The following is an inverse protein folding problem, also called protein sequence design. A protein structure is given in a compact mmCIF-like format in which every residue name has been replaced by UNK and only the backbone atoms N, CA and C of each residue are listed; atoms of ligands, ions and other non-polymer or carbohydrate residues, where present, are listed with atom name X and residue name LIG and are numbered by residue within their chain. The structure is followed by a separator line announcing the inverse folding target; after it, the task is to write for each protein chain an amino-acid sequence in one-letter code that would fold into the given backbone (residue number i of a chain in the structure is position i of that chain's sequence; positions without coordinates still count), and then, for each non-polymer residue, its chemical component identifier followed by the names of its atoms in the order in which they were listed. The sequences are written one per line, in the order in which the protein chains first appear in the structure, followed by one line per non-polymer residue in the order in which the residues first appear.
data_IF_772462401651
#
_entry.id   IF_772462401651
#
_cell.length_a   1.000
_cell.length_b   1.000
_cell.length_c   1.000
_cell.angle_alpha   90.00
_cell.angle_beta   90.00
_cell.angle_gamma   90.00
#
_symmetry.space_group_name_H-M   'P 1'
#
loop_
_entity.id
_entity.type
_entity.pdbx_description
1 polymer ?
#
# COMPACT_ATOMS: atom_id res chain seq x y z
N UNK A 1 -32.57 25.20 10.16
CA UNK A 1 -32.87 25.96 9.01
C UNK A 1 -33.12 25.03 7.73
N UNK A 2 -32.17 24.06 7.53
CA UNK A 2 -31.57 23.28 6.30
C UNK A 2 -32.66 21.99 6.02
N UNK A 3 -33.81 21.90 7.00
CA UNK A 3 -34.90 20.52 6.30
C UNK A 3 -36.35 21.13 6.07
N UNK A 4 -36.29 22.47 5.97
CA UNK A 4 -37.32 23.36 5.77
C UNK A 4 -37.64 23.59 4.05
N UNK A 5 -36.43 23.64 3.56
CA UNK A 5 -35.95 24.05 1.86
C UNK A 5 -35.97 22.71 0.99
N UNK A 6 -35.84 21.59 1.96
CA UNK A 6 -35.90 20.00 1.33
C UNK A 6 -37.68 20.01 1.42
N UNK A 7 -37.96 20.37 2.05
CA UNK A 7 -39.83 19.92 2.58
C UNK A 7 -40.76 20.54 1.19
N UNK A 8 -40.25 21.77 0.84
CA UNK A 8 -40.59 22.72 -0.54
C UNK A 8 -40.72 22.31 -1.82
N UNK A 9 -39.41 21.45 -1.64
CA UNK A 9 -39.41 21.07 -3.19
C UNK A 9 -40.43 19.67 -3.94
N UNK A 10 -40.39 20.05 -5.06
CA UNK A 10 -41.19 18.76 -6.00
C UNK A 10 -40.65 17.60 -5.09
N UNK A 11 -41.07 16.24 -5.33
CA UNK A 11 -40.43 15.10 -5.18
C UNK A 11 -39.30 13.96 -5.93
N UNK A 12 -39.85 14.77 -7.05
CA UNK A 12 -38.33 14.37 -8.20
C UNK A 12 -37.15 14.59 -8.29
N UNK A 13 -37.42 16.41 -7.79
CA UNK A 13 -35.70 17.16 -7.22
C UNK A 13 -35.36 16.97 -6.30
N UNK A 14 -35.76 16.13 -5.15
CA UNK A 14 -35.09 15.16 -3.80
C UNK A 14 -34.24 13.61 -4.81
N UNK A 15 -34.81 13.13 -5.71
CA UNK A 15 -34.25 12.09 -6.30
C UNK A 15 -33.37 12.45 -6.88
N UNK A 16 -33.15 13.55 -7.70
CA UNK A 16 -32.24 14.32 -8.25
C UNK A 16 -31.10 14.97 -7.33
N UNK A 17 -31.32 15.66 -6.13
CA UNK A 17 -30.41 15.57 -5.39
C UNK A 17 -29.69 14.49 -4.83
N UNK A 18 -30.45 13.63 -4.36
CA UNK A 18 -29.51 12.25 -3.88
C UNK A 18 -28.79 11.31 -5.26
N UNK A 19 -29.28 11.46 -6.39
CA UNK A 19 -28.50 10.75 -7.57
C UNK A 19 -27.42 11.71 -7.54
N UNK A 20 -27.36 13.08 -7.45
CA UNK A 20 -26.38 14.24 -7.71
C UNK A 20 -25.37 13.85 -6.74
N UNK A 21 -25.93 13.67 -5.08
CA UNK A 21 -24.88 13.48 -4.16
C UNK A 21 -24.27 12.20 -4.30
N UNK A 22 -24.51 11.16 -4.73
CA UNK A 22 -24.12 9.78 -5.34
C UNK A 22 -22.87 10.34 -6.15
N UNK A 23 -23.34 10.92 -7.09
CA UNK A 23 -22.50 10.71 -8.09
C UNK A 23 -21.05 11.76 -7.81
N UNK A 24 -21.46 12.61 -7.21
CA UNK A 24 -20.50 14.02 -6.15
C UNK A 24 -19.61 13.00 -5.42
N UNK A 25 -20.21 12.04 -4.62
CA UNK A 25 -19.13 11.22 -3.54
C UNK A 25 -18.36 10.32 -4.27
N UNK A 26 -18.98 9.23 -5.40
CA UNK A 26 -18.42 8.75 -6.27
C UNK A 26 -17.29 9.36 -7.09
N UNK A 27 -17.12 10.14 -7.81
CA UNK A 27 -16.41 11.40 -8.29
C UNK A 27 -14.95 11.62 -7.48
N UNK A 28 -15.34 11.68 -5.87
CA UNK A 28 -14.45 12.54 -5.10
C UNK A 28 -13.53 11.18 -4.43
N UNK A 29 -14.44 9.96 -4.17
CA UNK A 29 -13.68 8.51 -3.95
C UNK A 29 -12.57 8.33 -5.15
N UNK A 30 -12.56 8.29 -6.61
CA UNK A 30 -12.27 7.99 -7.86
C UNK A 30 -11.19 9.02 -7.52
N UNK A 31 -11.46 10.15 -7.44
CA UNK A 31 -10.40 11.45 -7.54
C UNK A 31 -9.34 11.61 -6.08
N UNK A 32 -9.73 10.94 -5.48
CA UNK A 32 -9.18 10.48 -3.84
C UNK A 32 -8.37 9.48 -3.94
N UNK A 33 -8.61 8.55 -4.71
CA UNK A 33 -7.62 7.12 -5.14
C UNK A 33 -6.47 7.56 -6.43
N UNK A 34 -7.14 8.62 -7.17
CA UNK A 34 -5.84 8.94 -8.02
C UNK A 34 -5.05 10.02 -7.51
N UNK A 35 -5.51 10.47 -6.55
CA UNK A 35 -4.77 11.92 -5.58
C UNK A 35 -3.91 10.91 -4.64
N UNK A 36 -4.18 10.45 -3.72
CA UNK A 36 -3.36 9.52 -2.87
C UNK A 36 -2.88 8.48 -3.29
N UNK A 37 -1.93 8.41 -4.18
CA UNK A 37 -0.97 7.61 -4.79
C UNK A 37 -0.01 6.67 -3.80
N UNK A 38 -0.78 5.33 -4.03
CA UNK A 38 -0.58 3.71 -3.77
C UNK A 38 0.75 3.55 -3.80
N UNK A 39 0.83 4.36 -4.65
CA UNK A 39 2.56 4.16 -5.75
C UNK A 39 3.78 4.69 -4.07
N UNK A 40 3.50 5.69 -3.39
CA UNK A 40 4.54 6.44 -2.90
C UNK A 40 4.45 5.45 -1.09
N UNK A 41 3.49 4.80 -0.97
CA UNK A 41 3.04 4.03 0.20
C UNK A 41 3.54 2.93 -0.24
N UNK A 42 3.60 1.97 -1.25
CA UNK A 42 3.64 0.77 -1.27
C UNK A 42 5.61 0.63 -1.87
N UNK A 43 5.81 1.82 -2.05
CA UNK A 43 7.02 2.00 -2.14
C UNK A 43 7.86 2.11 -0.59
N UNK A 44 7.22 2.85 -0.28
CA UNK A 44 8.00 3.19 1.19
C UNK A 44 7.69 1.45 1.86
N UNK A 45 6.88 0.73 1.88
CA UNK A 45 6.79 -0.42 2.32
C UNK A 45 7.77 -1.38 1.91
N UNK A 46 7.87 -1.25 0.53
CA UNK A 46 8.35 -2.17 0.13
C UNK A 46 10.11 -2.13 0.09
N UNK A 47 10.39 -0.69 0.03
CA UNK A 47 11.99 -0.56 0.80
C UNK A 47 12.07 -0.84 2.17
N UNK A 48 11.35 -0.86 3.17
CA UNK A 48 11.36 -1.09 4.11
C UNK A 48 11.54 -2.73 4.13
N UNK A 49 10.75 -3.55 3.67
CA UNK A 49 11.01 -4.90 3.69
C UNK A 49 12.57 -5.56 3.12
N UNK A 50 12.69 -4.62 2.22
CA UNK A 50 13.79 -5.02 1.89
C UNK A 50 15.03 -4.62 2.62
N UNK A 51 15.02 -3.68 3.89
CA UNK A 51 15.95 -3.15 5.03
C UNK A 51 15.60 -4.17 6.14
N UNK A 52 15.09 -5.17 6.17
CA UNK A 52 14.46 -6.18 6.75
C UNK A 52 14.80 -7.48 6.57
N UNK A 53 15.08 -8.16 5.08
CA UNK A 53 15.49 -8.73 4.65
C UNK A 53 16.83 -8.57 4.77
N UNK A 54 17.45 -7.44 4.30
CA UNK A 54 18.90 -7.62 4.48
C UNK A 54 19.73 -7.36 6.06
N UNK A 55 19.04 -7.14 6.46
CA UNK A 55 19.37 -7.00 8.21
C UNK A 55 19.13 -8.63 8.66
N UNK A 56 18.31 -9.27 8.13
CA UNK A 56 18.17 -11.03 8.42
C UNK A 56 19.24 -11.34 7.77
N UNK A 57 19.69 -11.02 6.56
CA UNK A 57 20.69 -11.55 5.82
C UNK A 57 22.36 -11.68 6.91
N UNK A 58 22.39 -9.95 7.16
CA UNK A 58 23.61 -9.50 8.06
C UNK A 58 23.71 -10.56 9.19
N UNK A 59 23.09 -10.33 9.91
CA UNK A 59 22.69 -11.24 11.42
C UNK A 59 22.97 -12.86 11.32
N UNK A 60 22.62 -13.35 10.41
CA UNK A 60 22.61 -14.96 9.47
C UNK A 60 24.00 -14.89 9.16
N UNK A 61 24.53 -14.09 8.74
CA UNK A 61 26.29 -13.93 8.29
C UNK A 61 26.98 -13.82 9.12
N UNK A 62 26.86 -12.84 9.85
CA UNK A 62 27.96 -12.40 11.54
C UNK A 62 27.67 -13.53 12.58
N UNK A 63 26.43 -14.38 12.27
CA UNK A 63 26.57 -15.04 14.19
C UNK A 63 27.11 -16.61 13.54
N UNK A 64 27.35 -16.79 12.17
CA UNK A 64 27.29 -18.07 11.36
C UNK A 64 28.83 -18.70 12.31
N UNK A 65 29.78 -17.62 12.16
CA UNK A 65 31.15 -18.07 13.02
C UNK A 65 30.97 -18.47 14.95
N UNK A 66 29.53 -18.34 15.55
CA UNK A 66 29.52 -18.41 16.88
C UNK A 66 28.18 -19.68 16.96
N UNK A 67 27.61 -19.85 15.98
CA UNK A 67 26.23 -20.61 15.68
C UNK A 67 27.42 -22.26 15.20
N UNK A 68 27.19 -23.38 15.90
CA UNK A 68 27.91 -24.39 15.24
C UNK A 68 26.95 -25.05 14.40
N UNK A 69 26.05 -24.80 13.96
CA UNK A 69 25.37 -25.01 13.22
C UNK A 69 24.83 -24.19 11.99
N UNK A 70 24.70 -25.12 10.52
CA UNK A 70 24.34 -24.29 9.39
C UNK A 70 23.26 -23.75 8.81
N UNK A 71 22.13 -24.01 9.79
CA UNK A 71 20.20 -23.31 9.69
C UNK A 71 20.76 -22.04 9.42
N UNK A 72 21.61 -20.86 10.16
CA UNK A 72 21.59 -19.62 9.78
C UNK A 72 22.08 -19.40 8.90
N UNK A 73 23.20 -19.77 8.15
CA UNK A 73 23.83 -19.25 7.17
C UNK A 73 23.02 -19.77 6.03
N UNK A 74 22.17 -20.78 6.07
CA UNK A 74 21.03 -20.78 4.93
C UNK A 74 19.61 -20.10 4.81
N UNK A 75 19.39 -19.64 6.46
CA UNK A 75 18.37 -18.49 6.69
C UNK A 75 18.90 -17.14 5.89
N UNK A 76 20.10 -16.79 6.55
CA UNK A 76 20.56 -15.85 5.94
C UNK A 76 21.09 -15.32 4.75
N UNK A 77 21.17 -16.71 3.66
CA UNK A 77 21.55 -16.72 2.40
C UNK A 77 20.27 -16.57 1.85
N UNK A 78 19.01 -17.12 2.12
CA UNK A 78 17.92 -17.25 1.01
C UNK A 78 17.12 -15.91 1.53
N UNK A 79 17.38 -15.25 2.68
CA UNK A 79 17.14 -13.78 2.64
C UNK A 79 17.19 -12.25 1.98
N UNK A 80 18.64 -12.56 1.48
CA UNK A 80 19.69 -12.34 0.68
C UNK A 80 18.16 -12.05 -0.87
N UNK A 81 18.54 -13.63 -1.40
CA UNK A 81 17.71 -13.34 -2.55
C UNK A 81 16.32 -13.18 -2.42
N UNK A 82 15.75 -13.20 -1.17
CA UNK A 82 14.24 -12.63 -0.66
C UNK A 82 14.29 -10.65 -1.25
N UNK A 83 15.56 -9.99 -0.49
CA UNK A 83 15.29 -8.78 -0.61
C UNK A 83 15.63 -8.86 -2.13
N UNK A 84 16.79 -9.48 -3.13
CA UNK A 84 16.86 -9.11 -4.51
C UNK A 84 15.43 -8.86 -5.22
N UNK A 85 14.57 -10.34 -4.64
CA UNK A 85 12.90 -10.39 -5.59
C UNK A 85 12.38 -9.39 -4.95
N UNK A 86 12.34 -8.84 -3.75
CA UNK A 86 10.88 -7.72 -3.57
C UNK A 86 11.65 -6.36 -4.25
N UNK A 87 13.19 -6.35 -4.58
CA UNK A 87 13.31 -4.68 -4.87
C UNK A 87 12.76 -5.31 -6.67
N UNK A 88 13.55 -6.33 -7.24
CA UNK A 88 12.89 -6.37 -8.82
C UNK A 88 11.11 -6.53 -9.10
N UNK A 89 10.60 -7.08 -7.46
CA UNK A 89 9.02 -6.62 -7.58
C UNK A 89 8.67 -5.35 -7.70
N UNK A 90 9.17 -4.45 -6.66
CA UNK A 90 8.84 -3.04 -6.82
C UNK A 90 9.70 -2.38 -8.06
N UNK A 91 10.23 -2.75 -8.19
CA UNK A 91 10.89 -2.16 -9.85
C UNK A 91 10.06 -2.71 -11.23
N UNK A 92 9.28 -3.93 -11.15
CA UNK A 92 8.05 -4.27 -11.65
C UNK A 92 6.64 -3.86 -11.78
N UNK A 93 6.49 -3.08 -10.77
CA UNK A 93 5.06 -2.48 -10.36
C UNK A 93 4.65 -1.92 -10.90
N UNK A 94 3.62 -1.92 -11.72
CA UNK A 94 2.39 -0.74 -12.99
C UNK A 94 2.47 0.78 -11.83
N UNK A 95 3.76 1.23 -12.28
CA UNK A 95 3.49 3.09 -11.93
C UNK A 95 4.61 3.35 -11.64
N UNK A 96 5.72 2.68 -11.90
CA UNK A 96 7.33 2.94 -11.66
C UNK A 96 7.73 2.56 -12.92
#
# INVERSE_FOLDING_TARGET
MKNQIISIMPERTKYLIHILAFIVSLAFLILARILYSFLLFHFLVETFAVVVAFSIFLFGWNTYENLNNGFFKVVGISFLFIGALTILHTATYYGM
#
